data_IF_811689994697
#
_entry.id   IF_811689994697
#
_cell.length_a   1.000
_cell.length_b   1.000
_cell.length_c   1.000
_cell.angle_alpha   90.00
_cell.angle_beta   90.00
_cell.angle_gamma   90.00
#
_symmetry.space_group_name_H-M   'P 1'
#
loop_
_entity.id
_entity.type
_entity.pdbx_description
1 polymer ?
#
# COMPACT_ATOMS: atom_id res chain seq x y z
N UNK A 1 6.42 -4.84 53.15
CA UNK A 1 7.51 -4.01 51.95
C UNK A 1 7.56 -2.92 51.08
N UNK A 2 8.21 -2.60 51.38
CA UNK A 2 8.74 -0.83 51.46
C UNK A 2 8.07 0.37 50.04
N UNK A 3 6.55 0.70 51.00
CA UNK A 3 6.34 1.78 50.76
C UNK A 3 6.46 3.26 49.91
N UNK A 4 8.35 3.26 49.66
CA UNK A 4 8.44 4.17 49.88
C UNK A 4 9.94 4.13 48.90
N UNK A 5 9.52 4.17 47.24
CA UNK A 5 10.59 4.31 46.45
C UNK A 5 10.29 5.03 45.08
N UNK A 6 11.05 5.75 44.66
CA UNK A 6 11.18 6.66 43.33
C UNK A 6 11.44 5.60 42.06
N UNK A 7 10.08 6.31 40.81
CA UNK A 7 10.46 5.85 39.96
C UNK A 7 11.10 6.44 38.49
N UNK A 8 12.34 6.37 38.08
CA UNK A 8 12.64 7.57 37.44
C UNK A 8 12.86 7.12 35.72
N UNK A 9 12.29 7.95 35.11
CA UNK A 9 12.10 7.43 33.43
C UNK A 9 12.24 9.15 32.90
N UNK A 10 13.40 8.59 31.80
CA UNK A 10 13.71 10.01 30.79
C UNK A 10 13.97 11.39 31.98
N UNK A 11 14.77 11.89 32.82
CA UNK A 11 15.10 12.32 33.81
C UNK A 11 14.05 12.93 34.50
N UNK A 12 12.37 12.45 34.37
CA UNK A 12 11.82 12.92 35.23
C UNK A 12 11.55 11.48 36.50
N UNK A 13 11.75 12.06 37.55
CA UNK A 13 11.40 11.35 38.92
C UNK A 13 9.75 11.47 39.23
N UNK A 14 9.37 10.41 39.54
CA UNK A 14 7.79 10.11 40.25
C UNK A 14 8.14 9.51 41.72
N UNK A 15 7.45 9.78 42.49
CA UNK A 15 7.17 9.06 43.94
C UNK A 15 6.63 7.79 43.66
N UNK A 16 6.88 6.66 43.68
CA UNK A 16 5.63 5.45 43.97
C UNK A 16 4.36 6.24 44.56
N UNK A 17 4.06 6.88 45.36
CA UNK A 17 2.94 7.45 46.77
C UNK A 17 2.30 8.09 45.55
N UNK A 18 1.88 8.39 44.72
CA UNK A 18 1.34 9.44 43.41
C UNK A 18 0.68 8.80 42.39
N UNK A 19 1.45 7.49 42.16
CA UNK A 19 0.98 6.08 41.75
C UNK A 19 0.07 5.47 42.27
N UNK A 20 -1.44 5.50 41.51
CA UNK A 20 -2.56 4.59 41.74
C UNK A 20 -2.20 3.11 41.20
N UNK A 21 -2.13 1.94 42.12
CA UNK A 21 -1.81 0.53 41.45
C UNK A 21 -3.93 -0.23 41.00
N UNK A 22 -3.76 0.44 39.63
CA UNK A 22 -5.11 -0.71 39.10
C UNK A 22 -4.40 -1.58 38.36
N UNK A 23 -5.16 -2.95 38.48
CA UNK A 23 -5.26 -3.56 37.29
C UNK A 23 -6.41 -3.42 36.02
N UNK A 24 -5.77 -3.48 34.88
CA UNK A 24 -6.03 -3.19 33.83
C UNK A 24 -7.52 -4.16 33.43
N UNK A 25 -8.56 -4.00 34.27
CA UNK A 25 -9.77 -5.53 33.76
C UNK A 25 -11.06 -4.41 33.38
N UNK A 26 -10.94 -3.44 33.62
CA UNK A 26 -12.08 -2.40 33.05
C UNK A 26 -12.37 -2.64 32.02
N UNK A 27 -13.75 -3.10 31.74
CA UNK A 27 -14.54 -3.01 30.91
C UNK A 27 -15.48 -1.85 30.54
N UNK A 28 -15.33 -0.96 29.72
CA UNK A 28 -16.12 -0.08 29.23
C UNK A 28 -17.39 -0.96 28.75
N UNK A 29 -18.71 -0.63 29.60
CA UNK A 29 -20.17 -0.85 29.11
C UNK A 29 -20.27 0.00 27.90
N UNK A 30 -21.15 -0.80 26.39
CA UNK A 30 -21.26 -0.37 24.95
C UNK A 30 -22.41 0.67 26.06
N UNK A 31 -22.42 1.86 25.32
CA UNK A 31 -23.79 3.08 25.40
C UNK A 31 -25.13 2.38 24.93
N UNK A 32 -26.54 2.89 25.93
CA UNK A 32 -28.03 2.44 25.71
C UNK A 32 -28.46 3.63 25.23
N UNK A 33 -29.06 3.62 24.08
CA UNK A 33 -30.12 4.71 23.58
C UNK A 33 -31.81 4.49 23.99
N UNK A 34 -32.17 5.07 24.61
CA UNK A 34 -33.90 5.18 25.21
C UNK A 34 -34.52 4.93 23.69
N UNK A 35 -35.83 4.50 23.83
CA UNK A 35 -36.77 4.77 22.63
C UNK A 35 -37.64 5.97 23.19
N UNK A 36 -37.99 6.81 22.92
CA UNK A 36 -38.48 7.90 23.80
C UNK A 36 -40.25 8.45 23.16
N UNK A 37 -40.80 7.05 22.88
CA UNK A 37 -42.46 7.08 22.39
C UNK A 37 -42.91 7.81 23.58
N UNK A 38 -42.82 7.87 24.64
CA UNK A 38 -43.92 8.21 25.92
C UNK A 38 -43.73 9.94 25.56
N UNK A 39 -43.21 10.71 24.83
CA UNK A 39 -43.70 12.08 24.65
C UNK A 39 -43.71 12.53 23.42
N UNK A 40 -44.67 12.83 23.50
CA UNK A 40 -45.23 14.00 22.11
C UNK A 40 -44.50 15.16 22.00
N UNK A 41 -42.97 15.29 21.62
CA UNK A 41 -42.15 15.60 21.68
C UNK A 41 -41.16 15.86 21.03
N UNK A 42 -40.15 16.00 19.90
CA UNK A 42 -39.24 15.29 19.30
C UNK A 42 -38.30 14.48 19.53
N UNK A 43 -39.14 13.24 19.11
CA UNK A 43 -38.14 12.31 19.47
C UNK A 43 -36.63 11.56 18.88
N UNK A 44 -35.93 11.82 19.80
CA UNK A 44 -34.61 11.52 18.80
C UNK A 44 -34.15 9.83 18.30
N UNK A 45 -34.74 9.42 18.87
CA UNK A 45 -34.50 7.86 18.32
C UNK A 45 -35.83 7.06 18.94
N UNK A 46 -36.88 5.69 17.50
CA UNK A 46 -37.43 5.37 17.67
C UNK A 46 -36.99 3.64 17.28
N UNK A 47 -37.35 2.90 17.90
CA UNK A 47 -36.68 1.19 18.26
C UNK A 47 -37.51 0.23 16.79
N UNK A 48 -36.78 -0.43 16.48
CA UNK A 48 -37.07 -1.37 15.68
C UNK A 48 -38.97 -1.99 15.40
N UNK A 49 -39.12 -2.54 16.76
CA UNK A 49 -40.80 -2.59 17.27
C UNK A 49 -41.64 -1.86 17.53
N UNK A 50 -41.11 -0.69 17.92
CA UNK A 50 -42.39 0.49 17.91
C UNK A 50 -42.41 0.94 16.34
N UNK A 51 -41.79 1.04 15.59
CA UNK A 51 -41.69 1.24 14.42
C UNK A 51 -42.58 0.61 13.47
N UNK A 52 -42.60 -0.93 13.59
CA UNK A 52 -42.76 -2.50 12.98
C UNK A 52 -44.71 -1.94 13.53
N UNK A 53 -45.16 -1.33 15.00
CA UNK A 53 -46.23 -1.17 14.76
C UNK A 53 -47.14 -0.08 14.69
N UNK A 54 -46.46 1.19 14.59
CA UNK A 54 -46.89 2.27 13.49
C UNK A 54 -47.22 1.99 12.27
N UNK A 55 -46.25 1.22 11.61
CA UNK A 55 -46.46 0.54 10.22
C UNK A 55 -47.54 0.23 9.84
N UNK A 56 -48.13 -1.24 11.17
CA UNK A 56 -49.20 -2.06 11.23
C UNK A 56 -50.17 -1.26 11.36
N UNK A 57 -49.82 -0.02 12.22
CA UNK A 57 -51.48 0.97 12.75
C UNK A 57 -51.54 1.95 11.75
N UNK A 58 -51.08 1.84 10.37
CA UNK A 58 -51.38 2.63 9.40
C UNK A 58 -50.29 4.05 9.44
N UNK A 59 -49.50 4.18 10.24
CA UNK A 59 -48.84 5.66 10.80
C UNK A 59 -47.46 5.55 9.60
N UNK A 60 -48.06 6.29 8.31
CA UNK A 60 -46.92 6.68 7.56
C UNK A 60 -46.34 7.87 8.42
N UNK A 61 -45.32 8.12 8.73
CA UNK A 61 -43.61 9.27 8.76
C UNK A 61 -42.95 8.82 7.69
N UNK A 62 -43.69 9.58 6.30
CA UNK A 62 -42.26 10.01 5.73
C UNK A 62 -40.81 9.47 6.20
N UNK A 63 -40.39 9.16 5.67
CA UNK A 63 -39.15 8.69 5.64
C UNK A 63 -37.95 9.70 5.38
N UNK A 64 -38.60 11.28 4.89
CA UNK A 64 -37.53 12.78 4.50
C UNK A 64 -37.39 13.24 5.99
N UNK A 65 -38.06 12.79 7.28
CA UNK A 65 -37.92 13.80 7.81
C UNK A 65 -36.60 12.76 9.10
N UNK A 66 -36.04 11.70 8.96
CA UNK A 66 -35.57 10.79 9.37
C UNK A 66 -34.54 11.26 9.01
N UNK A 67 -33.38 12.20 9.87
CA UNK A 67 -32.10 12.00 9.16
C UNK A 67 -31.61 11.45 7.87
N UNK A 68 -31.39 11.95 7.07
CA UNK A 68 -30.45 11.75 5.32
C UNK A 68 -29.36 10.69 5.86
N UNK A 69 -29.23 9.76 6.65
CA UNK A 69 -28.34 8.93 6.27
C UNK A 69 -27.22 8.86 5.21
N UNK A 70 -26.05 9.15 4.78
CA UNK A 70 -25.50 9.48 3.47
C UNK A 70 -24.93 7.98 3.53
N UNK A 71 -24.94 7.67 2.61
CA UNK A 71 -24.93 6.25 2.13
C UNK A 71 -23.24 6.35 1.70
N UNK A 72 -22.59 5.36 1.82
CA UNK A 72 -21.48 5.53 1.22
C UNK A 72 -21.36 5.37 -0.69
N UNK A 73 -22.90 5.19 -0.90
CA UNK A 73 -22.72 6.03 -2.59
C UNK A 73 -22.43 7.16 -3.27
N UNK A 74 -23.15 7.84 -1.57
CA UNK A 74 -23.12 9.72 -1.90
C UNK A 74 -21.81 10.54 -1.33
N UNK A 75 -21.02 9.30 -1.13
CA UNK A 75 -19.40 9.82 -1.35
C UNK A 75 -18.83 9.83 -2.41
N UNK A 76 -18.01 11.56 -2.59
CA UNK A 76 -17.64 11.28 -3.67
C UNK A 76 -16.82 10.94 -4.59
N UNK A 77 -17.35 10.87 -5.81
CA UNK A 77 -16.52 9.67 -7.00
C UNK A 77 -15.60 10.70 -7.69
N UNK A 78 -14.85 9.64 -8.05
CA UNK A 78 -13.13 9.96 -8.24
C UNK A 78 -12.50 9.19 -9.87
N UNK A 79 -12.02 10.01 -10.27
CA UNK A 79 -11.22 9.07 -11.33
C UNK A 79 -11.14 7.86 -11.34
N UNK A 80 -10.07 7.69 -9.64
CA UNK A 80 -9.89 6.34 -9.57
C UNK A 80 -10.44 5.33 -9.34
N UNK A 81 -11.55 6.34 -7.97
CA UNK A 81 -12.71 5.13 -7.56
C UNK A 81 -13.30 4.60 -8.99
N UNK A 82 -13.64 5.55 -9.64
CA UNK A 82 -14.53 4.52 -10.50
C UNK A 82 -13.68 3.71 -11.40
N UNK A 83 -12.67 4.08 -12.11
CA UNK A 83 -11.59 3.21 -12.61
C UNK A 83 -11.25 2.16 -11.97
N UNK A 84 -11.49 1.68 -10.28
CA UNK A 84 -11.08 0.27 -9.44
C UNK A 84 -12.63 -0.35 -9.56
N UNK A 85 -13.82 0.56 -9.66
CA UNK A 85 -14.99 0.12 -9.47
C UNK A 85 -15.44 -0.63 -10.67
N UNK A 86 -15.12 -0.16 -11.72
CA UNK A 86 -15.55 -0.66 -13.66
C UNK A 86 -14.67 -1.85 -13.21
N UNK A 87 -13.53 -1.63 -13.67
CA UNK A 87 -12.84 -3.34 -13.14
C UNK A 87 -13.57 -3.96 -12.01
N UNK A 88 -13.17 -4.05 -10.80
CA UNK A 88 -13.80 -5.02 -9.95
C UNK A 88 -15.57 -5.47 -10.96
N UNK A 89 -16.22 -4.81 -11.00
CA UNK A 89 -17.48 -4.89 -11.59
C UNK A 89 -17.36 -6.19 -12.58
N UNK A 90 -16.56 -5.72 -13.42
CA UNK A 90 -17.03 -6.24 -14.83
C UNK A 90 -15.65 -7.79 -14.82
N UNK A 91 -14.94 -7.71 -13.76
CA UNK A 91 -14.17 -9.17 -13.35
C UNK A 91 -15.11 -9.89 -12.54
N UNK A 92 -15.79 -9.02 -11.45
CA UNK A 92 -16.84 -9.88 -10.74
C UNK A 92 -17.75 -10.66 -11.14
N UNK A 93 -18.66 -10.34 -12.90
CA UNK A 93 -19.58 -10.88 -13.96
C UNK A 93 -18.68 -11.63 -14.62
N UNK A 94 -17.53 -11.37 -14.90
CA UNK A 94 -16.81 -12.35 -15.81
C UNK A 94 -16.23 -13.69 -14.12
N UNK A 95 -16.26 -13.56 -13.63
CA UNK A 95 -15.90 -14.88 -12.51
C UNK A 95 -17.36 -15.64 -12.48
N UNK A 96 -18.58 -14.90 -12.65
CA UNK A 96 -19.84 -15.34 -12.57
C UNK A 96 -20.13 -16.15 -13.82
N UNK A 97 -19.80 -15.54 -15.04
CA UNK A 97 -20.40 -16.14 -15.72
C UNK A 97 -19.09 -17.85 -16.47
N UNK A 98 -18.15 -17.85 -15.64
CA UNK A 98 -17.00 -18.89 -15.65
C UNK A 98 -17.56 -19.94 -14.89
N UNK A 99 -17.90 -19.45 -13.65
CA UNK A 99 -18.78 -20.20 -12.48
C UNK A 99 -20.13 -20.80 -13.57
N UNK A 100 -20.77 -20.24 -14.19
CA UNK A 100 -21.90 -20.98 -14.51
C UNK A 100 -21.70 -21.42 -15.53
N UNK A 101 -20.48 -22.02 -16.37
CA UNK A 101 -19.81 -22.93 -17.43
C UNK A 101 -19.52 -24.32 -16.47
N UNK A 102 -18.82 -24.03 -15.48
CA UNK A 102 -18.69 -24.96 -14.67
C UNK A 102 -19.67 -25.81 -13.86
N UNK A 103 -20.78 -25.10 -13.09
CA UNK A 103 -21.86 -25.68 -12.22
C UNK A 103 -23.26 -25.25 -13.19
N UNK A 104 -22.78 -24.95 -14.36
CA UNK A 104 -24.14 -25.80 -15.28
C UNK A 104 -25.33 -24.78 -14.44
N UNK A 105 -26.82 -24.59 -14.82
CA UNK A 105 -27.79 -23.88 -15.24
C UNK A 105 -28.25 -24.04 -13.87
N UNK A 106 -28.53 -25.17 -13.02
CA UNK A 106 -29.45 -25.84 -12.05
C UNK A 106 -29.31 -25.11 -10.79
N UNK A 107 -28.43 -23.99 -10.55
CA UNK A 107 -28.19 -23.33 -8.92
C UNK A 107 -28.18 -21.81 -9.09
N UNK A 108 -28.02 -21.37 -10.28
CA UNK A 108 -28.15 -19.70 -10.56
C UNK A 108 -28.29 -18.74 -9.95
N UNK A 109 -29.32 -18.61 -10.03
CA UNK A 109 -30.47 -17.64 -8.68
C UNK A 109 -30.39 -17.79 -7.23
N UNK A 110 -29.98 -18.91 -6.76
CA UNK A 110 -29.52 -19.22 -5.38
C UNK A 110 -27.95 -18.58 -4.98
N UNK A 111 -27.31 -19.10 -5.80
CA UNK A 111 -25.64 -18.53 -5.52
C UNK A 111 -25.78 -16.80 -5.40
N UNK A 112 -25.80 -16.66 -3.91
CA UNK A 112 -25.25 -14.88 -3.55
C UNK A 112 -24.34 -14.43 -4.02
N UNK A 113 -24.56 -13.49 -4.56
CA UNK A 113 -23.63 -12.73 -5.23
C UNK A 113 -22.84 -11.62 -4.35
N UNK A 114 -21.91 -11.59 -4.33
CA UNK A 114 -21.00 -10.14 -4.04
C UNK A 114 -21.66 -8.87 -4.66
N UNK A 115 -23.12 -8.53 -3.70
CA UNK A 115 -23.25 -7.17 -4.56
C UNK A 115 -23.44 -6.03 -3.39
N UNK A 116 -23.86 -4.69 -3.70
CA UNK A 116 -23.71 -3.84 -3.01
C UNK A 116 -21.88 -2.91 -2.15
N UNK A 117 -21.09 -3.65 -3.24
CA UNK A 117 -19.33 -2.81 -2.87
C UNK A 117 -19.62 -1.51 -3.40
N UNK A 118 -18.57 -0.84 -2.78
CA UNK A 118 -18.40 0.81 -3.24
C UNK A 118 -17.04 0.62 -2.49
N UNK A 119 -16.40 1.74 -3.91
CA UNK A 119 -14.79 1.63 -3.83
C UNK A 119 -14.62 3.37 -3.87
N UNK A 120 -13.97 3.65 -2.67
CA UNK A 120 -13.81 5.25 -2.49
C UNK A 120 -12.42 5.28 -2.35
N UNK A 121 -12.28 6.66 -2.88
CA UNK A 121 -11.08 7.31 -2.55
C UNK A 121 -11.21 8.44 -1.62
N UNK A 122 -10.83 8.29 -0.47
CA UNK A 122 -11.73 9.76 0.62
C UNK A 122 -10.53 10.10 1.01
N UNK A 123 -9.22 9.99 0.85
CA UNK A 123 -7.81 11.30 0.66
C UNK A 123 -7.50 11.05 -0.45
N UNK A 124 -6.64 12.66 -1.10
CA UNK A 124 -5.98 12.82 -1.45
C UNK A 124 -5.13 14.36 -1.51
N UNK A 125 -4.10 14.05 -0.72
CA UNK A 125 -3.14 15.47 -0.06
C UNK A 125 -1.93 15.28 -0.84
N UNK A 126 -1.46 17.01 -0.97
CA UNK A 126 0.22 16.68 -1.33
C UNK A 126 0.96 16.84 0.34
N UNK A 127 2.02 16.32 0.05
CA UNK A 127 2.61 16.22 1.26
C UNK A 127 4.32 16.47 0.69
N UNK A 128 4.93 16.62 1.88
CA UNK A 128 6.67 16.96 1.64
C UNK A 128 7.41 15.96 2.52
N UNK A 129 8.26 14.86 2.20
CA UNK A 129 8.85 14.35 2.78
C UNK A 129 10.20 14.83 3.11
N UNK A 130 10.74 15.66 4.48
CA UNK A 130 12.09 15.99 4.24
C UNK A 130 13.08 14.93 4.27
N UNK A 131 14.23 14.69 3.90
CA UNK A 131 14.64 13.67 4.28
C UNK A 131 16.00 13.90 5.59
N UNK A 132 15.83 12.63 6.06
CA UNK A 132 16.58 13.16 7.92
C UNK A 132 17.99 13.17 7.88
N UNK A 133 18.48 14.58 8.15
CA UNK A 133 19.83 14.43 7.91
C UNK A 133 20.81 12.97 8.94
N UNK A 134 20.34 12.42 9.39
CA UNK A 134 21.26 11.18 9.49
C UNK A 134 21.42 10.54 8.23
N UNK A 135 20.30 10.51 7.54
CA UNK A 135 20.45 9.55 5.59
C UNK A 135 21.23 10.60 4.98
N UNK A 136 20.92 11.97 5.22
CA UNK A 136 21.91 12.69 3.94
C UNK A 136 23.04 12.97 4.32
N UNK A 137 23.93 12.54 5.48
CA UNK A 137 24.92 12.23 6.00
C UNK A 137 25.72 11.04 5.77
N UNK A 138 24.90 10.16 5.10
CA UNK A 138 25.10 8.88 4.63
C UNK A 138 25.70 8.72 2.65
N UNK A 139 25.04 9.81 2.57
CA UNK A 139 24.82 10.11 0.72
C UNK A 139 25.92 10.82 0.50
N UNK A 140 26.85 10.51 -0.26
CA UNK A 140 28.04 11.46 -0.64
C UNK A 140 27.62 12.10 -1.80
N UNK A 141 26.87 12.09 -2.99
CA UNK A 141 26.05 13.23 -3.82
C UNK A 141 25.59 14.52 -3.06
N UNK A 142 26.34 15.32 -3.77
CA UNK A 142 25.79 16.38 -3.22
C UNK A 142 24.57 17.31 -3.65
N UNK A 143 24.02 16.40 -5.25
CA UNK A 143 23.12 16.68 -5.60
C UNK A 143 22.01 15.91 -4.61
N UNK A 144 21.95 15.32 -4.07
CA UNK A 144 20.53 14.22 -3.63
C UNK A 144 19.79 15.14 -2.89
N UNK A 145 18.40 14.94 -3.68
CA UNK A 145 16.80 15.97 -2.93
C UNK A 145 17.14 16.62 -1.27
N UNK A 146 16.81 17.43 -0.95
CA UNK A 146 16.76 17.40 0.66
C UNK A 146 15.56 17.13 0.63
N UNK A 147 14.06 16.83 -0.01
CA UNK A 147 12.74 16.75 0.20
C UNK A 147 12.29 15.89 -1.09
N UNK A 148 11.47 15.31 -0.89
CA UNK A 148 10.73 14.73 -2.01
C UNK A 148 9.06 15.00 -1.33
N UNK A 149 8.38 15.33 -2.41
CA UNK A 149 6.94 15.56 -2.61
C UNK A 149 6.08 14.37 -3.31
N UNK A 150 5.15 13.96 -3.24
CA UNK A 150 4.02 12.80 -3.02
C UNK A 150 2.90 13.25 -2.95
N UNK A 151 2.19 12.71 -2.96
CA UNK A 151 0.58 12.38 -2.79
C UNK A 151 -0.21 11.56 -2.13
N UNK A 152 -0.54 11.68 -1.09
CA UNK A 152 -0.81 10.07 -0.36
C UNK A 152 -2.27 9.97 -0.63
N UNK A 153 -2.54 9.32 -0.68
CA UNK A 153 -3.91 8.71 -0.99
C UNK A 153 -4.72 7.47 -0.29
N UNK A 154 -5.78 7.43 0.14
CA UNK A 154 -6.64 6.68 1.26
C UNK A 154 -7.84 5.96 0.30
N UNK A 155 -8.20 4.82 -0.33
CA UNK A 155 -8.58 3.94 -0.65
C UNK A 155 -9.24 3.42 0.01
N UNK A 156 -10.90 3.14 0.44
CA UNK A 156 -11.63 2.24 0.89
C UNK A 156 -12.29 1.58 0.12
N UNK A 157 -12.77 -0.13 0.75
CA UNK A 157 -13.71 -0.68 -0.19
C UNK A 157 -14.88 -0.99 1.08
N UNK A 158 -15.85 -0.32 1.07
CA UNK A 158 -17.06 -0.90 1.64
C UNK A 158 -18.26 -1.86 1.09
N UNK A 159 -19.02 -2.71 1.86
CA UNK A 159 -19.85 -3.71 1.45
C UNK A 159 -21.47 -3.19 2.48
N UNK A 160 -22.45 -3.09 1.84
CA UNK A 160 -24.05 -3.47 2.26
C UNK A 160 -24.13 -4.52 2.57
N UNK A 161 -24.12 -4.64 3.85
CA UNK A 161 -24.59 -6.00 5.20
C UNK A 161 -25.48 -5.55 5.61
N UNK A 162 -26.54 -6.06 5.32
CA UNK A 162 -27.99 -6.45 6.06
C UNK A 162 -28.19 -5.07 6.34
N UNK A 163 -28.07 -4.23 5.19
CA UNK A 163 -29.07 -3.01 4.83
C UNK A 163 -27.62 -2.02 5.64
N UNK A 164 -26.82 -2.51 6.58
CA UNK A 164 -25.58 -1.07 6.49
C UNK A 164 -24.63 -1.35 6.22
N UNK A 165 -24.10 0.14 5.56
CA UNK A 165 -22.80 0.10 5.10
C UNK A 165 -21.49 -0.27 5.69
N UNK A 166 -20.69 -1.27 5.75
CA UNK A 166 -19.45 -1.95 6.21
C UNK A 166 -18.05 -1.35 5.45
N UNK A 167 -17.03 -1.23 6.09
CA UNK A 167 -16.05 -0.64 5.86
C UNK A 167 -14.68 -1.91 5.79
N UNK A 168 -14.41 -2.54 4.92
CA UNK A 168 -13.98 -3.89 4.78
C UNK A 168 -12.44 -4.00 4.27
N UNK A 169 -12.05 -3.17 3.58
CA UNK A 169 -10.63 -2.94 3.36
C UNK A 169 -10.60 -1.13 3.04
N UNK A 170 -8.99 -1.38 3.57
CA UNK A 170 -8.36 0.67 3.31
C UNK A 170 -7.01 -0.04 3.02
N UNK A 171 -6.73 0.99 2.01
CA UNK A 171 -5.52 1.65 1.38
C UNK A 171 -5.18 2.35 1.18
N UNK A 172 -3.23 2.36 2.03
CA UNK A 172 -2.83 4.27 2.20
C UNK A 172 -1.35 3.65 1.26
N UNK A 173 -1.67 4.80 0.52
CA UNK A 173 -0.40 4.60 -0.61
C UNK A 173 -0.15 6.28 -0.56
N UNK A 174 1.43 6.38 -1.51
CA UNK A 174 2.13 7.46 -1.54
C UNK A 174 2.64 7.15 -3.08
N UNK A 175 2.23 8.30 -3.94
CA UNK A 175 2.34 8.61 -5.01
C UNK A 175 3.71 9.91 -5.73
N UNK A 176 4.86 9.07 -5.97
CA UNK A 176 6.17 10.41 -6.49
C UNK A 176 5.80 10.01 -7.27
N UNK A 177 5.31 11.85 -7.94
CA UNK A 177 5.18 11.98 -9.59
C UNK A 177 6.48 12.45 -10.40
N UNK A 178 6.30 12.79 -11.57
CA UNK A 178 7.21 12.79 -12.59
C UNK A 178 7.65 14.12 -12.12
N UNK A 179 7.28 15.13 -11.26
CA UNK A 179 7.73 15.99 -10.91
C UNK A 179 8.73 16.07 -9.25
N UNK A 180 8.23 14.72 -8.83
CA UNK A 180 9.50 14.29 -8.01
C UNK A 180 10.94 14.21 -8.60
N UNK A 181 11.42 14.53 -6.92
CA UNK A 181 13.48 14.06 -7.45
C UNK A 181 13.42 13.25 -7.74
N UNK A 182 15.09 12.72 -8.35
CA UNK A 182 15.53 11.46 -8.01
C UNK A 182 15.67 10.82 -6.72
N UNK A 183 15.04 10.15 -6.14
CA UNK A 183 15.27 8.37 -6.53
C UNK A 183 13.92 8.04 -6.91
N UNK A 184 12.97 9.01 -6.34
CA UNK A 184 11.85 8.75 -6.11
C UNK A 184 10.54 8.69 -7.53
N UNK A 185 11.38 9.49 -8.33
CA UNK A 185 10.63 10.13 -9.64
C UNK A 185 9.58 8.38 -10.23
N UNK A 186 8.27 8.75 -10.37
CA UNK A 186 7.24 7.71 -11.15
C UNK A 186 7.48 6.71 -10.13
N UNK A 187 7.77 6.82 -9.03
CA UNK A 187 7.11 5.28 -8.07
C UNK A 187 5.88 5.43 -6.74
N UNK A 188 5.70 4.74 -6.77
CA UNK A 188 4.35 4.37 -5.82
C UNK A 188 4.78 3.16 -4.82
N UNK A 189 4.50 3.77 -3.47
CA UNK A 189 4.58 2.86 -2.56
C UNK A 189 3.44 2.45 -1.46
N UNK A 190 3.06 1.51 -1.11
CA UNK A 190 1.93 0.83 -0.44
C UNK A 190 2.44 0.57 0.50
N UNK A 191 1.62 2.01 1.33
CA UNK A 191 2.18 2.22 2.72
C UNK A 191 1.70 0.71 3.46
N UNK A 192 0.27 1.04 3.58
CA UNK A 192 -0.59 0.63 4.32
C UNK A 192 -1.77 -0.55 3.70
N UNK A 193 -2.18 -1.66 4.31
CA UNK A 193 -3.05 -2.23 3.80
C UNK A 193 -4.06 -2.90 4.88
N UNK A 194 -5.05 -3.10 5.12
CA UNK A 194 -5.82 -3.66 5.94
C UNK A 194 -7.58 -4.11 5.38
N UNK A 195 -7.79 -4.87 6.13
CA UNK A 195 -9.33 -5.54 5.94
C UNK A 195 -9.92 -6.14 7.06
N UNK A 196 -11.16 -6.08 7.40
CA UNK A 196 -11.74 -7.03 8.22
C UNK A 196 -12.74 -8.41 7.32
N UNK A 197 -12.93 -9.68 8.08
CA UNK A 197 -13.27 -10.41 7.74
C UNK A 197 -14.99 -10.86 7.45
N UNK A 198 -15.46 -9.67 7.23
CA UNK A 198 -17.21 -9.29 7.46
C UNK A 198 -17.49 -9.21 5.80
N UNK A 199 -16.51 -9.58 4.94
CA UNK A 199 -17.30 -9.96 3.50
C UNK A 199 -17.91 -10.79 3.55
N UNK A 200 -19.10 -10.68 2.34
CA UNK A 200 -20.44 -11.48 2.11
C UNK A 200 -20.48 -11.35 0.77
N UNK A 201 -20.89 -12.80 0.25
CA UNK A 201 -21.01 -14.24 0.61
C UNK A 201 -19.58 -14.70 0.69
N UNK A 202 -19.43 -15.41 1.60
CA UNK A 202 -18.31 -16.58 2.04
C UNK A 202 -17.93 -17.94 0.82
N UNK A 203 -17.75 -17.75 -0.08
CA UNK A 203 -17.47 -18.15 -1.26
C UNK A 203 -16.46 -18.64 -2.05
N UNK A 204 -16.08 -19.79 -2.59
CA UNK A 204 -15.39 -19.91 -3.82
C UNK A 204 -15.23 -19.44 -4.98
N UNK A 205 -13.98 -18.70 -5.57
CA UNK A 205 -14.77 -18.04 -7.20
C UNK A 205 -14.36 -20.00 -7.68
N UNK A 206 -14.32 -19.39 -9.02
CA UNK A 206 -14.52 -20.72 -10.21
C UNK A 206 -12.90 -20.99 -9.87
N UNK A 207 -11.98 -20.25 -10.00
CA UNK A 207 -10.91 -20.26 -9.94
C UNK A 207 -10.14 -21.19 -8.26
N UNK A 208 -11.09 -21.70 -7.65
CA UNK A 208 -10.98 -22.03 -6.06
C UNK A 208 -10.61 -21.15 -4.64
N UNK A 209 -9.80 -20.13 -5.04
CA UNK A 209 -9.34 -19.20 -4.21
C UNK A 209 -11.30 -18.17 -3.35
N UNK A 210 -10.81 -17.95 -2.66
CA UNK A 210 -11.90 -17.25 -1.69
C UNK A 210 -12.13 -15.76 -2.55
N UNK A 211 -13.92 -15.80 -2.73
CA UNK A 211 -13.98 -14.53 -3.46
C UNK A 211 -13.76 -13.14 -2.96
N UNK A 212 -13.75 -13.08 -1.82
CA UNK A 212 -12.84 -11.66 -0.58
C UNK A 212 -11.60 -11.37 -1.41
N UNK A 213 -10.48 -12.74 -1.07
CA UNK A 213 -9.12 -12.57 -1.94
C UNK A 213 -9.40 -11.78 -2.82
N UNK A 214 -10.16 -12.42 -3.83
CA UNK A 214 -10.34 -12.20 -5.67
C UNK A 214 -10.87 -10.70 -5.28
N UNK A 215 -11.93 -10.35 -4.72
CA UNK A 215 -11.77 -8.44 -4.77
C UNK A 215 -10.69 -7.73 -4.41
N UNK A 216 -10.20 -8.10 -3.50
CA UNK A 216 -9.01 -7.39 -2.83
C UNK A 216 -7.81 -7.30 -3.89
N UNK A 217 -7.45 -8.69 -4.69
CA UNK A 217 -6.69 -8.53 -5.77
C UNK A 217 -6.88 -8.03 -7.10
N UNK A 218 -7.93 -7.56 -7.26
CA UNK A 218 -8.76 -6.99 -8.41
C UNK A 218 -8.82 -5.53 -8.03
N UNK A 219 -9.03 -5.08 -6.81
CA UNK A 219 -8.83 -3.64 -6.29
C UNK A 219 -7.42 -3.46 -6.28
N UNK A 220 -6.56 -3.85 -5.64
CA UNK A 220 -5.18 -3.73 -5.91
C UNK A 220 -4.51 -3.56 -7.42
N UNK A 221 -5.09 -5.02 -8.18
CA UNK A 221 -4.45 -4.52 -9.48
C UNK A 221 -5.26 -3.59 -10.69
N UNK A 222 -6.30 -3.04 -10.03
CA UNK A 222 -7.11 -1.61 -10.93
C UNK A 222 -6.36 -0.54 -10.17
N UNK A 223 -5.75 -0.50 -9.19
CA UNK A 223 -4.74 0.52 -8.47
C UNK A 223 -3.67 0.55 -9.12
N UNK A 224 -2.73 -0.57 -9.69
CA UNK A 224 -1.28 -0.72 -10.13
C UNK A 224 -2.11 -0.45 -12.03
N UNK A 225 -2.82 -1.20 -12.49
CA UNK A 225 -3.39 -0.33 -13.79
C UNK A 225 -3.94 1.09 -13.85
N UNK A 226 -4.37 1.36 -13.27
CA UNK A 226 -4.60 3.33 -12.91
C UNK A 226 -3.41 3.98 -13.04
N UNK A 227 -2.14 3.82 -12.04
CA UNK A 227 -0.45 4.02 -11.95
C UNK A 227 0.25 3.50 -12.99
N UNK A 228 -0.25 2.84 -14.12
CA UNK A 228 0.51 2.50 -14.65
C UNK A 228 -0.24 3.36 -16.36
N UNK A 229 -1.31 3.30 -16.47
CA UNK A 229 -1.66 4.36 -17.52
C UNK A 229 -1.52 5.70 -17.08
N UNK A 230 -1.31 6.40 -16.11
CA UNK A 230 -0.67 7.85 -15.36
C UNK A 230 0.90 7.87 -15.46
N UNK A 231 1.71 7.06 -16.48
CA UNK A 231 3.06 6.89 -16.31
C UNK A 231 3.87 6.60 -15.20
N UNK A 232 3.45 6.19 -14.16
CA UNK A 232 4.29 5.73 -12.59
C UNK A 232 4.89 4.40 -13.17
N UNK A 233 6.14 4.26 -12.95
CA UNK A 233 7.15 3.06 -13.65
C UNK A 233 7.15 1.96 -12.45
N UNK A 234 6.57 2.16 -11.21
CA UNK A 234 7.46 1.03 -10.41
C UNK A 234 6.51 1.25 -9.00
N UNK A 235 6.11 -0.10 -8.47
CA UNK A 235 5.33 -0.03 -7.44
C UNK A 235 6.43 -0.49 -6.05
N UNK A 236 6.68 -0.45 -5.25
CA UNK A 236 6.89 -1.05 -3.95
C UNK A 236 6.41 -1.55 -2.98
N UNK A 237 6.50 -2.29 -2.54
CA UNK A 237 5.45 -3.43 -1.25
C UNK A 237 6.38 -3.82 -0.15
N UNK A 238 5.89 -3.41 0.85
CA UNK A 238 6.96 -4.36 2.03
C UNK A 238 5.62 -5.35 2.45
N UNK A 239 5.74 -6.80 2.55
CA UNK A 239 5.38 -7.40 2.60
C UNK A 239 5.30 -7.52 4.75
N UNK A 240 4.75 -7.10 4.78
CA UNK A 240 4.94 -7.05 6.53
C UNK A 240 4.02 -7.02 7.18
N UNK A 241 3.32 -8.75 7.95
CA UNK A 241 2.18 -8.35 8.85
C UNK A 241 2.42 -7.50 9.80
N UNK A 242 1.47 -7.12 10.57
CA UNK A 242 1.67 -7.01 12.55
C UNK A 242 1.82 -8.13 13.07
N UNK A 243 3.01 -7.77 14.28
CA UNK A 243 3.93 -8.97 14.67
C UNK A 243 2.96 -9.38 15.70
N UNK A 244 2.28 -8.45 16.60
CA UNK A 244 1.61 -8.50 17.86
C UNK A 244 0.11 -8.93 17.60
N UNK A 245 -0.74 -9.40 18.85
CA UNK A 245 -1.89 -9.47 17.93
C UNK A 245 -2.45 -8.15 18.95
N UNK A 246 -3.08 -7.43 18.30
CA UNK A 246 -4.05 -6.15 18.44
C UNK A 246 -3.10 -5.18 18.12
N UNK A 247 -1.97 -5.31 17.29
CA UNK A 247 -1.41 -4.64 16.05
C UNK A 247 -2.08 -3.94 15.06
N UNK A 248 -2.99 -3.15 14.91
CA UNK A 248 -4.10 -3.21 13.79
C UNK A 248 -2.85 -2.10 13.03
N UNK A 249 -3.21 -2.20 11.03
CA UNK A 249 -2.83 -0.97 10.89
C UNK A 249 -3.33 -0.30 10.68
N UNK A 250 -4.82 -0.20 10.16
CA UNK A 250 -5.76 0.93 9.90
C UNK A 250 -7.04 0.63 10.94
N UNK A 251 -7.78 -0.41 10.84
CA UNK A 251 -8.69 -0.74 11.22
C UNK A 251 -8.84 -1.08 12.38
N UNK A 252 -8.70 -0.43 13.71
CA UNK A 252 -8.90 -0.55 15.03
C UNK A 252 -9.94 -1.82 15.61
N UNK A 253 -9.21 -2.42 16.46
CA UNK A 253 -10.34 -3.70 17.04
C UNK A 253 -10.70 -4.79 16.06
N UNK A 254 -9.88 -5.59 15.42
CA UNK A 254 -9.54 -6.58 14.37
C UNK A 254 -11.38 -7.74 15.34
N UNK A 255 -11.90 -8.13 14.89
CA UNK A 255 -12.64 -9.38 15.12
C UNK A 255 -11.83 -10.66 15.95
N UNK A 256 -11.69 -11.09 16.92
CA UNK A 256 -11.36 -12.23 17.62
C UNK A 256 -11.03 -13.19 17.18
N UNK A 257 -11.97 -13.59 15.92
CA UNK A 257 -11.85 -14.58 15.06
C UNK A 257 -10.99 -14.76 13.53
N UNK A 258 -10.86 -13.26 13.58
CA UNK A 258 -9.94 -12.63 12.17
C UNK A 258 -7.99 -13.28 12.87
N UNK A 259 -7.85 -14.48 12.14
CA UNK A 259 -6.50 -15.07 12.33
C UNK A 259 -5.75 -13.92 11.43
N UNK A 260 -4.61 -13.09 11.31
CA UNK A 260 -3.95 -12.46 11.29
C UNK A 260 -2.86 -13.11 10.23
N UNK A 261 -2.40 -12.92 8.79
CA UNK A 261 -1.50 -13.76 8.13
C UNK A 261 -0.14 -13.85 8.88
N UNK A 262 0.61 -14.84 8.55
CA UNK A 262 2.09 -14.55 8.95
C UNK A 262 3.03 -14.09 7.33
N UNK A 263 3.78 -13.84 7.70
CA UNK A 263 4.71 -12.82 6.54
C UNK A 263 4.64 -13.88 5.37
N UNK A 264 5.22 -15.07 5.54
CA UNK A 264 5.32 -15.85 4.79
C UNK A 264 3.64 -15.91 3.66
N UNK A 265 2.79 -16.37 3.95
CA UNK A 265 1.22 -16.38 3.50
C UNK A 265 1.45 -14.97 3.37
N UNK A 266 1.36 -13.76 3.52
CA UNK A 266 0.78 -12.56 3.64
C UNK A 266 1.93 -12.51 2.48
N UNK A 267 2.95 -12.83 1.94
CA UNK A 267 4.08 -12.47 1.00
C UNK A 267 3.63 -13.41 -0.62
N UNK A 268 3.12 -14.80 -0.27
CA UNK A 268 2.41 -15.75 -1.06
C UNK A 268 0.64 -14.63 -1.78
N UNK A 269 -0.02 -14.17 -0.64
CA UNK A 269 -1.19 -13.78 -1.06
C UNK A 269 -0.72 -12.27 -2.28
N UNK A 270 0.27 -11.20 -2.09
CA UNK A 270 0.79 -10.34 -2.82
C UNK A 270 1.77 -10.85 -4.18
N UNK A 271 2.14 -12.23 -4.12
CA UNK A 271 2.92 -12.74 -5.28
C UNK A 271 1.57 -13.03 -6.28
N UNK A 272 0.92 -13.98 -6.19
CA UNK A 272 -0.82 -14.20 -6.44
C UNK A 272 -1.21 -13.18 -6.87
N UNK A 273 -1.45 -11.61 -6.33
CA UNK A 273 -2.36 -11.03 -7.02
C UNK A 273 -0.90 -10.26 -7.96
N UNK A 274 -0.03 -10.38 -7.99
CA UNK A 274 0.98 -9.62 -8.93
C UNK A 274 1.06 -10.66 -9.95
N UNK A 275 0.76 -11.92 -9.95
CA UNK A 275 1.16 -12.94 -10.94
C UNK A 275 -0.29 -12.76 -12.02
N UNK A 276 -1.09 -12.37 -11.22
CA UNK A 276 -2.48 -11.51 -12.18
C UNK A 276 -2.23 -10.77 -13.11
N UNK A 277 -1.62 -10.22 -12.46
CA UNK A 277 -1.27 -8.84 -12.66
C UNK A 277 -0.23 -8.29 -14.00
N UNK A 278 0.40 -9.47 -13.98
CA UNK A 278 1.38 -10.07 -15.20
C UNK A 278 0.88 -10.82 -15.89
N UNK A 279 0.05 -11.72 -16.06
CA UNK A 279 -0.74 -12.22 -16.80
C UNK A 279 -1.58 -11.04 -17.85
N UNK A 280 -2.24 -9.94 -17.29
CA UNK A 280 -3.06 -8.82 -18.24
C UNK A 280 -2.04 -8.09 -18.34
N UNK A 281 -1.16 -8.19 -18.17
CA UNK A 281 0.18 -6.89 -18.67
C UNK A 281 -0.10 -5.67 -18.03
N UNK A 282 -0.22 -5.62 -17.18
CA UNK A 282 -0.36 -4.22 -16.06
C UNK A 282 1.22 -4.40 -15.37
N UNK A 283 1.81 -5.66 -14.98
CA UNK A 283 2.86 -5.46 -14.28
C UNK A 283 4.07 -6.24 -15.04
N UNK A 284 4.73 -5.04 -15.55
CA UNK A 284 5.85 -6.11 -16.85
C UNK A 284 6.59 -6.64 -16.29
N UNK A 285 7.43 -6.50 -14.72
CA UNK A 285 8.44 -7.43 -14.47
C UNK A 285 8.39 -7.41 -12.75
N UNK A 286 9.19 -8.39 -12.56
CA UNK A 286 8.55 -8.50 -11.02
C UNK A 286 10.12 -8.84 -10.00
N UNK A 287 10.63 -7.84 -9.31
CA UNK A 287 11.80 -8.20 -8.56
C UNK A 287 11.41 -8.10 -7.17
N UNK A 288 12.59 -8.00 -6.22
CA UNK A 288 12.53 -7.64 -4.94
C UNK A 288 13.79 -6.86 -4.85
N UNK A 289 13.69 -5.77 -3.46
CA UNK A 289 14.92 -4.87 -3.38
C UNK A 289 15.94 -5.39 -3.56
N UNK A 290 16.68 -6.50 -2.84
CA UNK A 290 18.00 -7.26 -2.54
C UNK A 290 18.66 -6.50 -4.55
N UNK A 291 17.56 -7.82 -5.01
CA UNK A 291 18.32 -8.63 -6.87
C UNK A 291 17.92 -7.29 -7.27
N UNK A 292 17.16 -6.30 -7.04
CA UNK A 292 17.36 -4.72 -8.22
C UNK A 292 18.47 -3.64 -7.91
N UNK A 293 18.63 -3.47 -6.20
CA UNK A 293 19.95 -2.21 -6.00
C UNK A 293 21.49 -3.24 -5.19
N UNK A 294 20.89 -4.39 -5.07
CA UNK A 294 22.24 -5.03 -4.64
C UNK A 294 23.41 -6.25 -5.36
N UNK A 295 22.36 -6.66 -6.58
CA UNK A 295 23.40 -7.71 -7.40
C UNK A 295 23.37 -7.19 -8.54
N UNK A 296 24.88 -6.95 -8.66
CA UNK A 296 25.10 -6.26 -10.24
C UNK A 296 25.37 -7.59 -11.40
N UNK A 297 24.45 -7.45 -12.57
CA UNK A 297 24.63 -8.30 -13.67
C UNK A 297 25.80 -7.90 -14.32
N UNK A 298 26.07 -8.79 -15.11
CA UNK A 298 27.26 -8.65 -15.90
C UNK A 298 26.56 -7.64 -17.11
N UNK A 299 25.77 -7.46 -17.28
CA UNK A 299 25.09 -5.89 -17.95
C UNK A 299 24.76 -4.76 -17.16
N UNK A 300 24.91 -4.82 -15.74
CA UNK A 300 24.30 -3.84 -15.33
C UNK A 300 25.35 -3.42 -14.10
N UNK A 301 26.33 -2.34 -14.62
CA UNK A 301 27.50 -1.70 -14.20
C UNK A 301 26.90 -0.85 -13.11
N UNK A 302 25.84 -0.98 -12.34
CA UNK A 302 25.43 0.22 -11.64
C UNK A 302 26.09 0.13 -10.06
N UNK A 303 26.34 0.95 -9.50
CA UNK A 303 27.12 1.15 -8.25
C UNK A 303 26.12 0.80 -6.86
N UNK A 304 26.68 -0.18 -6.19
CA UNK A 304 25.35 0.12 -4.87
C UNK A 304 25.41 1.46 -4.12
N UNK A 305 24.55 2.03 -4.22
CA UNK A 305 25.02 3.09 -3.42
C UNK A 305 23.84 3.49 -2.32
N UNK A 306 23.31 4.31 -1.20
CA UNK A 306 22.23 4.86 -1.01
C UNK A 306 21.46 5.61 -1.52
N UNK A 307 22.03 6.61 -2.30
CA UNK A 307 21.35 7.20 -3.42
C UNK A 307 20.23 6.66 -3.96
N UNK A 308 20.65 6.12 -4.54
CA UNK A 308 19.67 5.15 -5.41
C UNK A 308 18.80 4.05 -4.76
N UNK A 309 18.56 3.98 -3.92
CA UNK A 309 17.23 3.53 -2.84
C UNK A 309 16.27 4.65 -2.64
N UNK A 310 14.76 4.34 -2.95
CA UNK A 310 14.02 5.16 -3.03
C UNK A 310 13.57 5.19 -1.48
N UNK A 311 13.17 6.64 -1.08
CA UNK A 311 12.92 7.39 0.24
C UNK A 311 11.35 7.54 0.29
N UNK A 312 10.66 6.52 1.13
CA UNK A 312 9.24 7.03 0.98
C UNK A 312 9.65 7.10 3.23
N UNK A 313 8.07 7.38 3.00
CA UNK A 313 7.56 7.70 4.85
C UNK A 313 7.15 6.44 5.26
N UNK A 314 7.68 6.41 6.86
CA UNK A 314 7.33 5.41 7.52
C UNK A 314 7.92 3.73 7.17
N UNK A 315 8.88 4.11 5.67
CA UNK A 315 9.34 2.27 5.45
C UNK A 315 10.46 1.87 6.19
N UNK A 316 10.88 0.63 6.28
CA UNK A 316 11.83 0.34 7.29
C UNK A 316 13.22 0.40 7.05
N UNK A 317 13.43 -0.02 5.34
CA UNK A 317 14.73 0.26 4.67
C UNK A 317 15.42 1.81 5.18
N UNK A 318 15.20 2.40 5.15
CA UNK A 318 16.06 3.94 5.45
C UNK A 318 16.27 4.18 6.88
N UNK A 319 15.19 3.47 7.83
CA UNK A 319 14.99 3.58 9.10
C UNK A 319 16.94 2.43 8.90
N UNK A 320 16.75 1.58 8.83
CA UNK A 320 17.83 0.41 9.23
C UNK A 320 19.08 1.18 8.82
N UNK A 321 19.13 1.68 7.57
CA UNK A 321 19.92 2.53 6.75
C UNK A 321 21.07 3.33 7.66
N UNK A 322 19.73 4.16 8.57
CA UNK A 322 20.12 5.31 9.40
C UNK A 322 21.00 4.88 11.05
N UNK A 323 20.44 3.25 11.13
CA UNK A 323 20.61 2.55 12.08
C UNK A 323 22.11 2.51 12.26
N UNK A 324 22.68 1.39 11.15
CA UNK A 324 23.75 1.04 10.23
C UNK A 324 24.90 2.57 10.73
N UNK A 325 24.20 3.57 10.16
CA UNK A 325 24.78 4.76 9.94
C UNK A 325 25.50 4.92 10.89
N UNK A 326 24.82 5.41 11.97
CA UNK A 326 25.34 5.70 13.58
C UNK A 326 25.88 4.65 14.07
N UNK A 327 25.80 3.66 13.63
CA UNK A 327 26.85 2.28 14.85
C UNK A 327 28.33 2.64 13.86
N UNK A 328 28.39 2.43 12.63
CA UNK A 328 29.81 2.63 11.79
C UNK A 328 31.02 4.26 12.16
N UNK A 329 29.63 5.00 12.35
CA UNK A 329 30.15 6.27 12.96
C UNK A 329 31.26 6.18 14.03
N UNK A 330 30.64 5.86 14.95
CA UNK A 330 31.13 5.05 16.38
C UNK A 330 32.19 4.30 16.19
N UNK A 331 31.85 3.45 15.49
CA UNK A 331 33.20 2.13 15.13
C UNK A 331 33.94 3.19 14.35
N UNK A 332 34.48 4.05 13.41
CA UNK A 332 35.01 5.04 12.90
C UNK A 332 36.03 5.96 14.01
N UNK A 333 34.73 6.73 14.82
CA UNK A 333 35.50 7.52 16.16
C UNK A 333 36.45 6.41 17.36
N UNK A 334 35.77 5.77 17.40
CA UNK A 334 36.51 4.57 18.21
C UNK A 334 37.85 4.14 17.39
N UNK A 335 37.98 3.68 15.80
CA UNK A 335 39.51 3.67 15.54
C UNK A 335 40.50 4.75 15.15
N UNK A 336 40.13 5.98 15.74
CA UNK A 336 40.96 6.94 15.32
C UNK A 336 40.90 7.13 13.49
N UNK A 337 39.90 7.00 12.76
CA UNK A 337 40.11 7.47 11.45
C UNK A 337 39.34 9.02 11.20
N UNK A 338 40.58 9.75 10.55
CA UNK A 338 40.90 10.90 10.23
C UNK A 338 40.67 10.44 8.45
N UNK A 339 39.24 10.43 8.46
CA UNK A 339 39.80 11.01 6.68
C UNK A 339 38.99 12.06 5.83
N UNK A 340 39.51 12.78 4.82
CA UNK A 340 38.62 14.29 4.70
C UNK A 340 36.86 13.29 4.42
N UNK A 341 36.23 14.88 4.50
CA UNK A 341 34.93 14.59 4.26
C UNK A 341 34.17 13.62 3.35
N UNK A 342 35.02 13.73 2.15
CA UNK A 342 34.32 13.24 1.44
C UNK A 342 34.67 11.89 0.95
N UNK A 343 35.58 11.44 1.36
CA UNK A 343 36.46 9.99 1.13
C UNK A 343 35.28 8.95 2.44
N UNK A 344 35.33 9.81 3.57
CA UNK A 344 34.04 9.38 4.76
C UNK A 344 33.29 9.11 4.35
N UNK A 345 32.00 10.10 3.25
CA UNK A 345 30.57 9.56 3.47
C UNK A 345 30.67 8.32 2.28
N UNK A 346 31.61 8.43 1.28
CA UNK A 346 32.03 7.13 0.40
C UNK A 346 32.37 6.00 0.90
N UNK A 347 33.25 6.11 1.89
CA UNK A 347 33.02 5.07 2.17
C UNK A 347 31.96 4.49 3.70
N UNK A 348 31.73 5.40 4.45
CA UNK A 348 30.20 5.52 5.01
C UNK A 348 28.67 4.82 4.05
N UNK A 349 28.54 5.31 3.10
CA UNK A 349 27.91 4.57 2.19
C UNK A 349 28.29 3.63 1.80
N UNK A 350 29.45 2.98 1.42
CA UNK A 350 29.31 1.80 0.88
C UNK A 350 29.59 0.09 2.29
N UNK A 351 29.84 0.98 4.05
CA UNK A 351 29.96 0.02 4.96
C UNK A 351 28.42 0.11 4.70
N UNK A 352 27.87 1.13 5.06
CA UNK A 352 26.08 0.97 4.99
C UNK A 352 25.28 0.21 4.29
N UNK A 353 25.49 0.12 2.84
CA UNK A 353 24.97 -0.51 1.74
C UNK A 353 25.44 -1.99 2.17
N UNK A 354 26.61 -2.40 2.57
CA UNK A 354 27.03 -3.75 3.15
C UNK A 354 26.17 -4.48 3.81
N UNK A 355 26.09 -3.61 5.18
CA UNK A 355 25.14 -4.31 6.14
C UNK A 355 23.79 -4.41 6.09
N UNK A 356 23.60 -3.20 5.31
CA UNK A 356 22.16 -3.16 4.78
C UNK A 356 21.46 -4.09 3.99
N UNK A 357 22.75 -4.56 3.08
CA UNK A 357 22.18 -5.84 2.18
C UNK A 357 22.29 -7.17 2.80
N UNK A 358 23.34 -7.34 4.18
CA UNK A 358 23.00 -8.59 4.83
C UNK A 358 21.52 -8.71 5.76
N UNK A 359 21.17 -7.57 6.02
CA UNK A 359 20.10 -7.36 6.87
C UNK A 359 18.52 -7.85 5.89
N UNK A 360 18.95 -7.34 4.62
CA UNK A 360 17.63 -7.77 3.66
C UNK A 360 17.89 -9.09 3.06
N UNK A 361 18.97 -9.34 2.88
CA UNK A 361 18.93 -10.59 2.17
C UNK A 361 18.37 -11.92 2.86
N UNK A 362 18.23 -11.87 4.35
CA UNK A 362 17.40 -12.97 4.38
C UNK A 362 16.23 -12.73 4.79
N UNK A 363 15.34 -11.66 4.26
CA UNK A 363 13.97 -11.44 3.68
C UNK A 363 13.55 -10.83 2.67
N UNK A 364 14.44 -10.97 2.15
CA UNK A 364 14.46 -10.21 0.50
C UNK A 364 13.13 -10.73 -0.46
N UNK A 365 12.76 -11.46 0.04
CA UNK A 365 11.23 -11.78 -0.85
C UNK A 365 10.38 -10.78 -0.13
N UNK A 366 9.80 -10.32 1.37
CA UNK A 366 9.25 -9.59 1.80
C UNK A 366 9.36 -7.97 1.01
N UNK A 367 10.36 -7.45 0.29
CA UNK A 367 10.88 -6.35 -0.40
C UNK A 367 10.41 -6.37 -1.91
N UNK A 368 9.12 -6.61 -2.21
CA UNK A 368 8.77 -6.70 -3.29
C UNK A 368 8.76 -5.66 -4.71
N UNK A 369 9.17 -5.61 -5.75
CA UNK A 369 9.69 -4.66 -6.76
C UNK A 369 8.46 -4.45 -7.98
N UNK A 370 7.45 -3.79 -8.02
CA UNK A 370 6.64 -4.62 -9.22
C UNK A 370 6.73 -3.15 -10.42
N UNK A 371 7.23 -3.59 -11.21
CA UNK A 371 7.69 -2.89 -12.67
C UNK A 371 6.22 -2.68 -13.70
N UNK A 372 5.73 -1.16 -13.63
CA UNK A 372 4.67 -1.06 -14.88
C UNK A 372 5.47 -0.47 -15.57
N UNK A 373 6.11 -0.27 -15.59
CA UNK A 373 6.89 0.64 -17.02
C UNK A 373 8.14 -0.24 -17.29
N UNK A 374 8.77 -0.76 -18.46
CA UNK A 374 10.13 -1.32 -18.86
C UNK A 374 11.25 -0.34 -18.75
N UNK A 375 12.44 -1.07 -17.81
CA UNK A 375 13.09 -0.40 -17.69
C UNK A 375 14.53 -0.60 -18.61
N UNK A 376 15.16 -0.01 -18.80
CA UNK A 376 16.17 0.39 -19.97
C UNK A 376 17.84 -0.66 -18.92
N UNK A 377 18.14 -1.61 -19.72
CA UNK A 377 18.88 -2.92 -18.74
C UNK A 377 20.03 -1.83 -18.60
N UNK A 378 20.74 -0.93 -19.07
CA UNK A 378 21.93 -0.46 -19.61
C UNK A 378 21.84 1.05 -18.36
N UNK A 379 20.86 1.95 -18.15
CA UNK A 379 21.07 3.08 -17.48
C UNK A 379 20.14 3.07 -16.26
N UNK A 380 19.29 1.81 -16.21
CA UNK A 380 18.05 1.37 -15.14
C UNK A 380 17.26 2.32 -14.84
N UNK A 381 16.88 2.95 -16.48
CA UNK A 381 15.94 3.95 -15.68
C UNK A 381 14.61 3.83 -16.66
N UNK A 382 13.24 3.86 -16.17
CA UNK A 382 11.91 3.55 -17.23
C UNK A 382 11.85 4.33 -18.24
N UNK A 383 11.45 3.43 -19.29
CA UNK A 383 11.57 4.02 -20.64
C UNK A 383 10.09 4.25 -21.31
N UNK A 384 9.88 5.63 -20.66
CA UNK A 384 8.56 6.14 -20.36
C UNK A 384 7.89 7.14 -21.38
N UNK A 385 8.94 7.02 -22.61
CA UNK A 385 8.24 7.78 -23.81
C UNK A 385 9.44 7.79 -25.15
N UNK A 386 9.46 7.96 -26.15
CA UNK A 386 10.00 7.71 -27.95
C UNK A 386 9.88 6.22 -28.13
N UNK A 387 11.39 5.44 -28.02
CA UNK A 387 11.22 3.88 -28.47
C UNK A 387 12.04 3.11 -27.54
N UNK A 388 11.66 1.90 -27.43
CA UNK A 388 12.51 1.18 -26.45
C UNK A 388 12.83 -0.06 -27.84
N UNK A 389 14.04 -0.65 -27.13
CA UNK A 389 14.49 -1.98 -28.41
C UNK A 389 14.13 -3.31 -27.12
N UNK A 390 13.93 -4.33 -27.29
CA UNK A 390 13.47 -5.24 -26.90
C UNK A 390 14.00 -6.42 -27.52
N UNK A 391 14.34 -7.74 -27.17
CA UNK A 391 14.53 -9.22 -27.28
C UNK A 391 13.09 -9.67 -27.52
N UNK A 392 12.61 -10.67 -28.45
CA UNK A 392 11.33 -11.38 -28.19
C UNK A 392 11.66 -12.86 -27.05
N UNK A 393 12.97 -13.12 -27.19
CA UNK A 393 13.19 -14.63 -26.46
C UNK A 393 13.99 -13.95 -25.20
N UNK A 394 14.24 -12.78 -24.96
CA UNK A 394 15.29 -12.50 -24.05
C UNK A 394 14.49 -11.49 -23.62
N UNK A 395 13.42 -11.35 -22.41
CA UNK A 395 12.65 -10.61 -22.07
C UNK A 395 13.33 -9.30 -21.13
N UNK A 396 14.20 -9.74 -20.33
CA UNK A 396 14.82 -8.48 -19.63
C UNK A 396 15.89 -7.56 -20.23
N UNK A 397 16.16 -7.99 -21.59
CA UNK A 397 16.64 -7.37 -22.68
C UNK A 397 15.69 -6.26 -22.98
N UNK A 398 15.49 -4.73 -22.60
CA UNK A 398 15.07 -3.48 -22.75
C UNK A 398 16.42 -2.48 -23.11
N UNK A 399 16.60 -1.75 -24.03
CA UNK A 399 17.20 -1.01 -23.97
C UNK A 399 16.36 0.48 -24.36
N UNK A 400 16.93 1.70 -23.95
CA UNK A 400 16.06 2.87 -24.26
C UNK A 400 16.82 3.39 -25.42
N UNK A 401 16.35 4.42 -25.99
CA UNK A 401 17.13 5.16 -27.47
C UNK A 401 18.34 5.84 -26.92
N UNK A 402 18.54 6.09 -26.08
CA UNK A 402 19.54 6.90 -25.69
C UNK A 402 20.69 5.46 -25.48
N UNK A 403 20.20 4.48 -25.22
CA UNK A 403 21.66 3.60 -24.49
C UNK A 403 21.69 2.36 -25.50
N UNK A 404 20.31 2.43 -26.85
CA UNK A 404 20.87 1.41 -27.52
C UNK A 404 22.28 1.79 -28.87
N UNK A 405 22.72 0.80 -29.01
CA UNK A 405 24.08 0.61 -30.11
C UNK A 405 24.38 0.03 -31.16
N UNK A 406 23.13 -1.21 -31.29
CA UNK A 406 23.22 -2.65 -31.96
C UNK A 406 21.84 -3.12 -32.03
N UNK A 407 21.35 -3.51 -33.08
CA UNK A 407 19.87 -3.91 -33.28
C UNK A 407 19.97 -5.46 -32.85
N UNK A 408 21.28 -5.72 -32.25
CA UNK A 408 21.24 -7.41 -31.91
C UNK A 408 22.05 -7.58 -30.95
N UNK A 409 21.48 -8.47 -29.44
CA UNK A 409 22.62 -9.13 -28.43
C UNK A 409 22.84 -10.44 -28.54
N UNK A 410 24.26 -10.67 -28.00
CA UNK A 410 24.59 -12.22 -27.19
C UNK A 410 23.65 -12.45 -26.50
N UNK A 411 23.02 -13.46 -25.98
CA UNK A 411 22.31 -14.03 -24.54
C UNK A 411 23.38 -14.85 -24.39
N UNK A 412 23.06 -15.30 -22.97
CA UNK A 412 23.12 -15.80 -21.66
C UNK A 412 24.21 -17.39 -22.09
N UNK A 413 23.17 -17.91 -23.80
CA UNK A 413 23.70 -19.37 -23.81
C UNK A 413 24.99 -18.64 -25.37
N UNK A 414 24.91 -17.76 -25.17
CA UNK A 414 26.08 -17.28 -26.60
C UNK A 414 25.00 -17.66 -28.25
N UNK A 415 24.21 -16.93 -27.64
CA UNK A 415 23.32 -17.54 -29.49
C UNK A 415 22.77 -16.12 -29.80
N UNK A 416 22.71 -14.66 -31.03
CA UNK A 416 22.94 -13.73 -31.64
C UNK A 416 21.44 -13.47 -31.51
N UNK A 417 20.76 -12.53 -30.76
CA UNK A 417 19.08 -12.04 -30.82
C UNK A 417 19.08 -11.23 -31.02
N UNK A 418 18.67 -10.94 -32.61
CA UNK A 418 17.66 -9.79 -32.86
C UNK A 418 17.11 -8.83 -32.09
N UNK A 419 17.55 -7.35 -31.90
CA UNK A 419 16.30 -6.46 -31.21
C UNK A 419 15.72 -5.56 -31.81
N UNK A 420 14.39 -5.39 -31.96
CA UNK A 420 12.89 -5.22 -32.03
C UNK A 420 12.63 -3.41 -31.48
N UNK A 421 12.61 -2.66 -32.70
CA UNK A 421 12.17 -1.57 -32.15
C UNK A 421 11.01 -1.57 -32.17
N UNK A 422 10.26 -0.90 -30.98
CA UNK A 422 8.57 -0.45 -29.98
C UNK A 422 8.36 0.52 -29.67
N UNK A 423 7.45 1.64 -30.16
CA UNK A 423 6.98 2.77 -30.45
C UNK A 423 6.87 2.67 -28.41
N UNK A 424 6.78 3.78 -27.68
CA UNK A 424 6.27 3.89 -26.15
C UNK A 424 5.36 5.88 -26.61
N UNK A 425 4.26 5.72 -27.17
CA UNK A 425 3.67 6.73 -27.31
C UNK A 425 2.33 7.03 -26.45
N UNK A 426 2.09 5.61 -25.66
CA UNK A 426 0.85 5.37 -24.99
C UNK A 426 1.32 5.51 -23.30
N UNK A 427 2.11 6.48 -22.96
CA UNK A 427 2.65 6.42 -21.15
C UNK A 427 2.81 7.92 -22.07
N UNK A 428 1.86 8.57 -20.85
CA UNK A 428 1.90 10.36 -20.16
C UNK A 428 3.01 10.62 -19.68
N UNK A 429 2.99 12.42 -20.42
CA UNK A 429 4.79 12.94 -20.22
C UNK A 429 4.52 13.14 -18.39
N UNK A 430 3.70 13.18 -17.90
CA UNK A 430 3.56 13.65 -16.48
C UNK A 430 2.56 12.76 -16.29
N UNK A 431 2.80 12.45 -14.72
CA UNK A 431 1.91 11.71 -13.59
C UNK A 431 0.83 12.44 -13.24
N UNK A 432 0.31 13.82 -13.32
CA UNK A 432 -0.87 13.96 -13.08
C UNK A 432 -1.82 13.93 -13.36
N UNK A 433 -3.19 13.75 -12.19
CA UNK A 433 -4.40 13.72 -12.36
C UNK A 433 -5.11 14.64 -12.09
N UNK A 434 -6.29 14.79 -13.10
CA UNK A 434 -7.49 15.82 -12.91
C UNK A 434 -8.28 15.28 -11.78
N UNK A 435 -8.00 14.74 -10.42
CA UNK A 435 -9.09 14.15 -9.85
C UNK A 435 -9.04 14.71 -8.46
N UNK A 436 -10.11 14.97 -7.73
CA UNK A 436 -10.29 16.25 -6.66
C UNK A 436 -9.15 15.51 -5.55
N UNK A 437 -8.88 16.88 -5.24
CA UNK A 437 -8.35 16.88 -3.89
C UNK A 437 -9.10 16.97 -2.62
N UNK A 438 -8.99 15.72 -1.94
CA UNK A 438 -9.53 15.40 -0.98
C UNK A 438 -8.67 15.49 0.75
N UNK A 439 -9.20 16.19 1.18
CA UNK A 439 -8.52 16.79 2.24
C UNK A 439 -9.64 15.90 3.83
N UNK A 440 -8.96 15.28 4.60
CA UNK A 440 -10.02 14.68 5.91
C UNK A 440 -8.57 14.25 7.24
N UNK A 441 -8.89 15.64 8.41
CA UNK A 441 -7.42 15.18 8.74
C UNK A 441 -8.02 14.07 9.76
N UNK A 442 -8.76 13.46 9.26
CA UNK A 442 -9.22 12.26 9.95
C UNK A 442 -8.40 10.99 9.63
N UNK A 443 -8.16 10.71 8.32
CA UNK A 443 -7.75 9.81 7.45
C UNK A 443 -6.23 10.15 6.91
N UNK A 444 -5.82 11.49 7.51
CA UNK A 444 -4.55 11.83 7.03
C UNK A 444 -3.25 10.94 7.33
N UNK A 445 -3.04 10.45 8.40
CA UNK A 445 -2.16 9.65 8.88
C UNK A 445 -2.87 8.34 9.61
N UNK A 446 -2.56 7.29 9.16
CA UNK A 446 -3.22 6.07 10.36
C UNK A 446 -3.39 6.21 12.01
N UNK A 447 -2.52 7.09 12.31
CA UNK A 447 -2.88 7.37 13.97
C UNK A 447 -3.77 8.57 14.00
N UNK A 448 -4.11 9.12 13.74
CA UNK A 448 -5.21 9.80 13.93
C UNK A 448 -6.57 9.01 13.78
N UNK A 449 -6.54 7.93 12.72
CA UNK A 449 -7.93 6.97 12.79
C UNK A 449 -7.95 6.23 13.92
N UNK A 450 -6.80 5.88 14.05
CA UNK A 450 -7.10 4.80 15.31
C UNK A 450 -6.88 5.38 16.63
N UNK A 451 -6.77 6.34 16.93
CA UNK A 451 -6.99 7.76 17.82
C UNK A 451 -9.04 8.01 17.99
N UNK A 452 -9.14 7.96 16.95
CA UNK A 452 -10.74 8.60 16.98
C UNK A 452 -11.28 6.85 17.22
N UNK A 453 -10.84 6.27 17.02
CA UNK A 453 -12.30 4.45 17.19
C UNK A 453 -11.18 4.30 17.93
#
# INVERSE_FOLDING_TARGET
MSKGGRITFNGTSVTKQLLERKTNDEVINEPWVQCNKYLHCNSVYTCPLCRINEIKNGIQIPLKDIWTAFGTKDLPKTVLSDHIEKRLFERLMQEREERQKIEGNENFDEVKVADSLTVRKVISVDKQLTVKKQFRDIIPEENYPAEFSYRSRVILLFQKIEGADVCIFAMYVQEYGSECGNTNQRCVYISYLDSVNHFTPRRQTSSGEALRTFVYHEILIGYLDFCKKRGFATCYIHACAPKRRGDDYILNCHPKTQKMPKDNKLRKWYISMLTKATKENVVVDLTNMYDHFFVSTETRYSKVTTARMPYFDGDCWSGAAMDQAVIIEKECEAMGYVNPPNAKAKAKDILVMQKLGQIILPTKQNFIVAHLQYSCMHCCKPVVSRKRWCCTKCKKVQECERCHTADEHTSIKNEVHPLSEVLVDDIPLNTKDNDIILENALFENRSNRRELC
#
